data_IF_018302542963
#
_entry.id   IF_018302542963
#
_cell.length_a   1.000
_cell.length_b   1.000
_cell.length_c   1.000
_cell.angle_alpha   90.00
_cell.angle_beta   90.00
_cell.angle_gamma   90.00
#
_symmetry.space_group_name_H-M   'P 1'
#
loop_
_entity.id
_entity.type
_entity.pdbx_description
1 polymer ?
#
# COMPACT_ATOMS: atom_id res chain seq x y z
N UNK A 1 31.57 -57.93 -57.83
CA UNK A 1 32.22 -56.57 -57.75
C UNK A 1 31.34 -55.70 -57.19
N UNK A 2 32.39 -54.88 -55.96
CA UNK A 2 31.74 -54.12 -55.04
C UNK A 2 31.77 -52.59 -55.51
N UNK A 3 30.60 -52.13 -55.24
CA UNK A 3 30.00 -50.72 -55.20
C UNK A 3 29.31 -50.37 -54.46
N UNK A 4 29.28 -50.29 -53.19
CA UNK A 4 28.96 -48.96 -52.56
C UNK A 4 27.55 -47.80 -52.29
N UNK A 5 27.84 -47.25 -51.60
CA UNK A 5 27.11 -46.13 -51.10
C UNK A 5 25.65 -45.75 -50.78
N UNK A 6 24.68 -46.30 -49.54
CA UNK A 6 23.86 -45.79 -48.75
C UNK A 6 23.92 -43.93 -49.38
N UNK A 7 22.32 -43.65 -49.67
CA UNK A 7 22.01 -42.24 -49.44
C UNK A 7 20.61 -42.22 -48.35
N UNK A 8 20.53 -41.88 -47.55
CA UNK A 8 19.64 -42.04 -46.55
C UNK A 8 18.25 -41.06 -46.73
N UNK A 9 17.28 -41.35 -46.19
CA UNK A 9 16.07 -40.43 -46.28
C UNK A 9 15.51 -40.56 -44.94
N UNK A 10 15.83 -39.54 -44.12
CA UNK A 10 15.36 -39.09 -42.75
C UNK A 10 13.96 -39.67 -42.43
N UNK A 11 13.71 -39.93 -41.57
CA UNK A 11 12.13 -40.29 -40.46
C UNK A 11 11.98 -39.33 -40.16
N UNK A 12 10.70 -38.16 -39.71
CA UNK A 12 10.03 -37.43 -39.42
C UNK A 12 8.72 -37.13 -39.96
N UNK A 13 7.54 -37.15 -39.11
CA UNK A 13 7.71 -36.86 -38.10
C UNK A 13 6.55 -36.77 -37.60
N UNK A 14 5.38 -37.20 -36.38
CA UNK A 14 4.36 -37.26 -36.04
C UNK A 14 3.42 -35.77 -36.19
N UNK A 15 2.53 -36.19 -36.62
CA UNK A 15 1.27 -34.53 -36.82
C UNK A 15 0.34 -35.41 -35.52
N UNK A 16 0.49 -34.48 -34.71
CA UNK A 16 -0.17 -34.03 -33.52
C UNK A 16 -0.94 -32.78 -33.94
N UNK A 17 -1.76 -32.99 -34.05
CA UNK A 17 -2.55 -31.60 -34.08
C UNK A 17 -3.11 -31.33 -32.68
N UNK A 18 -2.43 -30.42 -32.05
CA UNK A 18 -2.85 -29.90 -30.88
C UNK A 18 -3.41 -28.80 -31.10
N UNK A 19 -4.51 -28.85 -30.51
CA UNK A 19 -5.68 -27.58 -30.59
C UNK A 19 -5.07 -26.71 -29.26
N UNK A 20 -4.67 -26.03 -29.74
CA UNK A 20 -4.07 -25.06 -27.99
C UNK A 20 -5.14 -23.95 -27.98
N UNK A 21 -6.12 -23.88 -27.45
CA UNK A 21 -7.29 -23.33 -27.14
C UNK A 21 -6.74 -22.15 -26.92
N UNK A 22 -6.52 -20.70 -27.60
CA UNK A 22 -5.84 -19.33 -26.51
C UNK A 22 -7.18 -18.68 -26.17
N UNK A 23 -7.03 -18.61 -24.94
CA UNK A 23 -8.13 -17.65 -24.32
C UNK A 23 -7.35 -16.63 -24.20
N UNK A 24 -7.68 -15.88 -25.32
CA UNK A 24 -7.63 -14.06 -25.32
C UNK A 24 -8.77 -13.42 -24.33
N UNK A 25 -7.92 -13.06 -23.41
CA UNK A 25 -8.22 -12.48 -22.49
C UNK A 25 -8.51 -11.19 -23.28
N UNK A 26 -9.74 -10.47 -23.66
CA UNK A 26 -10.08 -8.89 -23.99
C UNK A 26 -10.01 -8.11 -22.53
N UNK A 27 -8.78 -7.57 -22.14
CA UNK A 27 -9.12 -6.96 -21.21
C UNK A 27 -9.91 -5.65 -21.51
N UNK A 28 -11.00 -5.26 -21.40
CA UNK A 28 -11.62 -3.58 -21.35
C UNK A 28 -10.48 -2.51 -20.75
N UNK A 29 -10.42 -1.53 -21.55
CA UNK A 29 -10.07 -0.49 -20.96
C UNK A 29 -10.62 -0.01 -20.13
N UNK A 30 -10.53 0.42 -18.89
CA UNK A 30 -11.23 0.86 -17.55
C UNK A 30 -11.35 2.37 -18.34
N UNK A 31 -13.06 2.98 -18.32
CA UNK A 31 -12.96 3.90 -18.91
C UNK A 31 -12.86 5.13 -17.81
N UNK A 32 -11.19 5.77 -17.94
CA UNK A 32 -10.72 6.68 -17.19
C UNK A 32 -11.96 7.94 -16.64
N UNK A 33 -12.46 8.18 -15.46
CA UNK A 33 -13.39 8.90 -15.44
C UNK A 33 -12.64 10.19 -15.21
N UNK A 34 -13.61 10.77 -16.36
CA UNK A 34 -12.92 12.61 -16.78
C UNK A 34 -13.88 13.64 -15.98
N UNK A 35 -12.82 14.19 -15.26
CA UNK A 35 -13.67 15.46 -14.54
C UNK A 35 -12.26 16.80 -13.99
N UNK A 36 -12.92 17.58 -13.95
CA UNK A 36 -11.44 18.54 -13.48
C UNK A 36 -10.36 17.88 -12.64
N UNK A 37 -9.24 18.58 -12.77
CA UNK A 37 -7.92 18.08 -11.70
C UNK A 37 -8.62 18.77 -10.42
N UNK A 38 -8.66 17.65 -9.29
CA UNK A 38 -8.92 17.24 -7.94
C UNK A 38 -8.09 16.72 -7.02
N UNK A 39 -8.09 17.15 -5.65
CA UNK A 39 -7.32 16.83 -4.47
C UNK A 39 -8.41 16.50 -3.32
N UNK A 40 -8.73 15.52 -2.73
CA UNK A 40 -9.37 14.94 -1.47
C UNK A 40 -8.60 14.49 -0.81
N UNK A 41 -8.13 15.38 0.15
CA UNK A 41 -6.86 15.22 1.34
C UNK A 41 -7.74 15.31 2.73
N UNK A 42 -8.00 14.95 3.58
CA UNK A 42 -8.04 15.18 4.78
C UNK A 42 -6.71 14.94 5.93
N UNK A 43 -7.04 16.09 6.98
CA UNK A 43 -5.95 15.84 8.28
C UNK A 43 -5.69 14.15 8.75
N UNK A 44 -4.59 14.58 9.26
CA UNK A 44 -4.21 12.77 9.45
C UNK A 44 -2.69 12.75 10.10
N UNK A 45 -2.50 11.73 10.86
CA UNK A 45 -0.93 11.61 11.36
C UNK A 45 -0.53 11.56 9.84
N UNK A 46 1.02 11.57 10.08
CA UNK A 46 1.98 11.47 9.19
C UNK A 46 2.65 9.95 10.26
N UNK A 47 2.00 8.67 9.59
CA UNK A 47 2.66 7.38 10.19
C UNK A 47 3.84 7.50 9.00
N UNK A 48 5.08 6.79 9.81
CA UNK A 48 6.07 6.20 9.11
C UNK A 48 7.21 7.05 8.25
N UNK A 49 6.80 8.73 8.39
CA UNK A 49 7.17 9.58 7.25
C UNK A 49 6.01 9.79 6.17
N UNK A 50 5.03 9.26 6.08
CA UNK A 50 4.20 9.21 4.95
C UNK A 50 3.08 9.90 4.79
N UNK A 51 2.44 10.41 3.97
CA UNK A 51 0.66 10.65 4.05
C UNK A 51 0.23 9.96 3.28
N UNK A 52 -1.06 10.36 2.99
CA UNK A 52 -2.14 9.52 2.16
C UNK A 52 -3.09 10.45 1.48
N UNK A 53 -2.97 10.58 0.52
CA UNK A 53 -3.62 11.21 -0.67
C UNK A 53 -4.82 10.33 -0.82
N UNK A 54 -6.52 10.27 -0.42
CA UNK A 54 -7.86 9.65 -0.38
C UNK A 54 -7.73 9.97 -1.83
N UNK A 55 -7.98 10.78 -2.63
CA UNK A 55 -8.03 10.64 -4.11
C UNK A 55 -7.46 12.07 -4.91
N UNK A 56 -6.87 11.65 -6.16
CA UNK A 56 -6.37 13.26 -7.12
C UNK A 56 -6.94 12.32 -8.38
N UNK A 57 -7.63 13.15 -8.58
CA UNK A 57 -8.10 13.42 -10.09
C UNK A 57 -7.58 14.08 -11.29
N UNK A 58 -6.44 14.07 -11.89
CA UNK A 58 -5.59 14.16 -12.92
C UNK A 58 -5.82 14.29 -14.67
N UNK A 59 -6.14 15.36 -15.45
CA UNK A 59 -6.20 15.00 -17.09
C UNK A 59 -5.06 14.41 -17.97
N UNK A 60 -4.17 14.50 -17.56
CA UNK A 60 -2.97 13.51 -18.03
C UNK A 60 -1.73 13.19 -16.75
N UNK A 61 -0.89 11.94 -17.19
CA UNK A 61 0.22 11.73 -16.16
C UNK A 61 0.68 13.26 -15.49
N UNK A 62 1.26 12.79 -14.22
CA UNK A 62 1.70 13.91 -13.47
C UNK A 62 1.94 13.45 -12.25
N UNK A 63 2.64 14.67 -11.13
CA UNK A 63 2.64 14.63 -10.26
C UNK A 63 1.70 15.03 -8.84
N UNK A 64 1.73 14.58 -7.83
CA UNK A 64 0.89 15.31 -6.41
C UNK A 64 2.72 15.47 -5.28
N UNK A 65 2.40 16.70 -5.31
CA UNK A 65 3.85 17.45 -4.95
C UNK A 65 3.53 17.83 -3.14
N UNK A 66 3.86 17.41 -1.87
CA UNK A 66 3.47 18.47 -0.80
C UNK A 66 4.72 19.17 -0.10
N UNK A 67 4.11 20.37 -0.54
CA UNK A 67 4.90 21.53 0.10
C UNK A 67 4.81 21.78 1.86
N UNK A 68 5.56 22.19 2.54
CA UNK A 68 5.56 23.32 3.69
C UNK A 68 4.53 24.31 3.16
N UNK A 69 4.07 24.54 4.53
CA UNK A 69 3.60 26.02 4.98
C UNK A 69 4.96 27.45 5.02
N UNK A 70 4.74 27.99 4.86
CA UNK A 70 5.86 29.67 5.81
C UNK A 70 5.53 29.79 6.96
N UNK A 71 5.91 30.87 7.64
CA UNK A 71 5.94 31.26 9.28
C UNK A 71 4.41 32.01 9.05
N UNK A 72 3.45 32.47 7.88
CA UNK A 72 2.99 33.02 7.70
C UNK A 72 1.32 32.07 7.22
N UNK A 73 1.63 30.82 7.10
CA UNK A 73 0.68 29.62 6.94
C UNK A 73 0.59 29.56 5.25
N UNK A 74 1.47 30.23 4.62
CA UNK A 74 1.01 30.42 3.11
C UNK A 74 2.44 29.13 2.69
N UNK A 75 1.62 28.69 1.11
CA UNK A 75 2.38 27.36 0.63
C UNK A 75 3.66 28.32 0.08
N UNK A 76 5.04 27.41 0.64
CA UNK A 76 6.34 27.77 0.08
C UNK A 76 6.65 26.58 -1.13
N UNK A 77 6.47 27.09 -2.56
CA UNK A 77 7.06 26.26 -3.11
C UNK A 77 8.31 25.58 -3.23
N UNK A 78 9.14 26.20 -2.87
CA UNK A 78 10.07 25.48 -2.59
C UNK A 78 11.21 25.73 -1.47
N UNK A 79 11.45 24.40 -0.86
CA UNK A 79 11.88 22.77 -1.31
C UNK A 79 10.51 22.11 -1.31
N UNK A 80 10.06 21.12 -1.78
CA UNK A 80 9.18 19.98 -1.98
C UNK A 80 9.58 19.16 -0.62
N UNK A 81 8.50 18.93 0.04
CA UNK A 81 9.13 17.75 0.70
C UNK A 81 8.54 16.23 1.05
N UNK A 82 7.70 16.17 -0.11
CA UNK A 82 8.04 14.85 -0.35
C UNK A 82 7.05 15.34 -2.41
N UNK A 83 6.81 13.87 -2.63
CA UNK A 83 6.08 13.64 -4.49
C UNK A 83 5.86 12.24 -4.46
N UNK A 84 4.74 11.95 -5.27
CA UNK A 84 4.38 10.60 -5.72
C UNK A 84 3.70 11.24 -7.62
N UNK A 85 4.46 10.06 -8.58
CA UNK A 85 3.57 9.78 -9.57
C UNK A 85 2.06 9.51 -9.99
N UNK A 86 1.47 10.40 -10.80
CA UNK A 86 -0.27 9.92 -10.95
C UNK A 86 -0.20 9.22 -12.67
N UNK A 87 -1.09 9.08 -12.25
CA UNK A 87 -1.57 8.59 -14.22
C UNK A 87 -2.77 9.37 -14.39
N UNK A 88 -3.05 9.79 -15.63
CA UNK A 88 -4.28 10.28 -16.15
C UNK A 88 -5.74 9.49 -15.37
N UNK A 89 -6.60 10.08 -15.32
CA UNK A 89 -7.77 10.26 -14.77
C UNK A 89 -7.61 9.91 -12.79
N UNK A 90 -8.34 9.30 -12.30
CA UNK A 90 -8.85 8.94 -10.93
C UNK A 90 -7.46 8.11 -10.20
N UNK A 91 -6.90 8.82 -9.48
CA UNK A 91 -5.80 7.85 -8.23
C UNK A 91 -6.09 8.08 -7.14
N UNK A 92 -6.51 6.86 -6.32
CA UNK A 92 -6.83 6.48 -4.93
C UNK A 92 -5.46 6.17 -3.89
N UNK A 93 -5.77 6.57 -2.65
CA UNK A 93 -4.57 6.17 -1.74
C UNK A 93 -3.66 6.03 -2.06
N UNK A 94 -3.09 7.07 -2.42
CA UNK A 94 -1.92 7.57 -3.15
C UNK A 94 -1.07 8.20 -2.05
N UNK A 95 -0.02 7.15 -1.73
CA UNK A 95 1.05 7.31 -0.70
C UNK A 95 2.33 8.21 -0.79
N UNK A 96 2.97 9.01 -0.21
CA UNK A 96 3.26 9.91 -0.74
C UNK A 96 4.52 10.09 0.50
N UNK A 97 5.71 9.76 0.28
CA UNK A 97 6.56 9.41 1.27
C UNK A 97 7.34 10.93 1.55
N UNK A 98 7.25 11.44 2.85
CA UNK A 98 8.40 12.88 3.30
C UNK A 98 9.34 12.57 2.76
N UNK A 99 10.19 13.48 2.51
CA UNK A 99 11.81 13.53 2.63
C UNK A 99 12.54 13.87 4.27
N UNK A 100 11.23 14.69 4.88
CA UNK A 100 11.92 15.24 6.08
C UNK A 100 10.89 15.07 7.03
N UNK A 101 11.15 14.79 8.28
CA UNK A 101 9.88 14.53 9.48
C UNK A 101 8.92 15.98 10.00
N UNK A 102 7.84 16.18 9.98
CA UNK A 102 6.90 16.78 9.97
C UNK A 102 6.68 17.21 11.29
N UNK A 103 6.27 18.33 12.22
CA UNK A 103 5.93 18.17 13.36
C UNK A 103 4.34 18.20 13.23
N UNK A 104 3.75 17.67 14.38
CA UNK A 104 2.19 17.61 14.68
C UNK A 104 1.87 19.31 14.91
N UNK A 105 0.84 19.25 14.19
CA UNK A 105 -0.03 20.68 13.92
C UNK A 105 0.56 21.46 12.69
N UNK A 106 1.64 21.15 12.11
CA UNK A 106 2.02 22.29 10.82
C UNK A 106 1.26 21.92 9.79
N UNK A 107 0.69 22.97 8.89
CA UNK A 107 0.61 22.81 7.96
C UNK A 107 1.03 22.70 6.59
N UNK A 108 0.51 21.64 5.86
CA UNK A 108 0.84 21.27 4.36
C UNK A 108 0.31 21.72 3.41
N UNK A 109 0.67 21.81 2.23
CA UNK A 109 0.26 21.80 0.87
C UNK A 109 0.53 21.03 0.24
N UNK A 110 -0.57 20.02 -0.38
CA UNK A 110 -0.72 19.38 -1.39
C UNK A 110 -0.67 20.14 -2.85
N UNK A 111 -0.15 20.33 -4.15
CA UNK A 111 -0.26 20.92 -5.18
C UNK A 111 -0.19 19.29 -6.36
N UNK A 112 -0.99 19.81 -7.45
CA UNK A 112 -1.00 19.22 -8.58
C UNK A 112 0.23 19.61 -9.73
N UNK A 113 0.92 18.73 -10.24
CA UNK A 113 1.70 19.54 -11.69
C UNK A 113 1.52 18.07 -12.98
N UNK A 114 1.62 18.73 -14.04
CA UNK A 114 2.12 17.63 -14.93
C UNK A 114 3.21 17.13 -15.17
N UNK A 115 3.28 16.22 -15.60
CA UNK A 115 4.52 15.45 -15.84
C UNK A 115 4.76 15.45 -17.43
N UNK A 116 5.63 16.85 -17.72
CA UNK A 116 5.72 17.30 -18.96
C UNK A 116 7.24 17.08 -19.33
N UNK A 117 7.67 16.86 -20.55
CA UNK A 117 9.21 16.94 -20.71
C UNK A 117 9.59 15.44 -20.68
N UNK A 118 10.40 15.22 -19.57
CA UNK A 118 10.80 13.22 -19.27
C UNK A 118 9.70 12.76 -18.45
N UNK A 119 9.19 12.15 -19.38
CA UNK A 119 7.89 11.55 -18.82
C UNK A 119 8.52 10.33 -17.77
N UNK A 120 8.02 10.91 -16.28
CA UNK A 120 8.40 9.71 -14.67
C UNK A 120 9.53 10.67 -14.23
N UNK A 121 9.70 11.40 -15.14
CA UNK A 121 10.58 12.79 -13.85
C UNK A 121 10.20 13.76 -13.37
N UNK A 122 10.44 14.17 -12.49
CA UNK A 122 9.83 15.48 -12.23
C UNK A 122 11.00 16.46 -11.71
N UNK A 123 10.58 17.26 -12.54
CA UNK A 123 11.34 18.79 -13.41
C UNK A 123 10.74 20.29 -12.76
N UNK A 124 10.45 20.09 -11.69
CA UNK A 124 9.87 21.80 -10.90
C UNK A 124 10.81 21.93 -9.83
N UNK A 125 11.09 23.36 -9.57
CA UNK A 125 10.47 24.20 -10.65
C UNK A 125 11.68 24.56 -11.62
N UNK A 126 11.18 25.35 -12.54
CA UNK A 126 12.12 25.72 -13.74
C UNK A 126 12.24 24.81 -15.24
N UNK A 127 12.15 23.61 -14.74
CA UNK A 127 11.35 22.94 -15.80
C UNK A 127 10.15 22.87 -16.90
N UNK A 128 10.16 21.80 -17.32
CA UNK A 128 8.36 21.49 -17.83
C UNK A 128 7.64 21.71 -16.91
N UNK A 129 7.68 20.43 -16.23
CA UNK A 129 6.23 20.22 -14.91
C UNK A 129 5.84 21.34 -14.40
N UNK A 130 4.86 21.62 -14.73
CA UNK A 130 3.90 22.80 -13.87
C UNK A 130 3.05 22.94 -13.65
N UNK A 131 2.59 23.71 -12.27
CA UNK A 131 1.40 23.66 -11.94
C UNK A 131 0.34 23.50 -12.78
N UNK A 132 -1.04 22.57 -12.10
CA UNK A 132 -2.48 22.64 -13.39
C UNK A 132 -2.84 23.23 -12.13
N UNK A 133 -3.39 24.49 -13.45
CA UNK A 133 -4.34 25.67 -12.94
C UNK A 133 -5.77 25.52 -13.43
N UNK A 134 -6.71 25.75 -12.80
CA UNK A 134 -8.26 25.74 -13.03
C UNK A 134 -8.48 27.33 -12.76
N UNK A 135 -9.26 27.62 -13.54
CA UNK A 135 -9.62 29.29 -13.32
C UNK A 135 -8.81 30.45 -13.45
N UNK A 136 -7.29 29.81 -13.09
CA UNK A 136 -6.30 30.66 -12.87
C UNK A 136 -5.73 30.59 -11.35
N UNK A 137 -6.35 29.30 -10.95
CA UNK A 137 -5.51 29.25 -9.61
C UNK A 137 -5.38 27.30 -9.34
N UNK A 138 -3.48 27.45 -9.09
CA UNK A 138 -3.64 26.24 -8.94
C UNK A 138 -4.60 25.20 -7.98
N UNK A 139 -4.15 23.92 -8.53
CA UNK A 139 -5.19 22.78 -7.92
C UNK A 139 -3.87 22.10 -6.47
N UNK A 140 -4.64 23.08 -5.41
CA UNK A 140 -4.19 22.80 -4.17
C UNK A 140 -5.09 22.27 -2.94
N UNK A 141 -4.52 21.54 -1.90
CA UNK A 141 -5.65 21.14 -0.64
C UNK A 141 -4.29 21.43 0.06
N UNK A 142 -5.12 21.59 1.23
CA UNK A 142 -3.96 22.07 2.38
C UNK A 142 -4.73 20.56 3.21
N UNK A 143 -3.33 20.40 4.32
CA UNK A 143 -3.25 19.51 5.31
C UNK A 143 -2.71 19.76 6.75
N UNK A 144 -3.49 19.45 7.81
CA UNK A 144 -2.55 19.41 9.12
C UNK A 144 -2.54 18.70 9.81
N UNK A 145 -1.20 18.44 9.97
CA UNK A 145 -0.75 17.02 10.21
C UNK A 145 -1.36 16.59 11.91
N UNK A 146 -1.97 15.47 12.06
CA UNK A 146 -2.34 15.26 13.50
C UNK A 146 -1.27 14.71 14.40
N UNK A 147 -2.09 14.89 15.79
CA UNK A 147 -0.90 13.62 16.18
C UNK A 147 -1.04 12.23 16.19
N UNK A 148 0.13 11.77 16.07
CA UNK A 148 0.21 10.60 15.65
C UNK A 148 -0.37 9.28 17.41
N UNK A 149 -1.29 9.22 17.29
CA UNK A 149 -1.93 8.67 18.72
C UNK A 149 -1.76 7.24 18.34
N UNK A 150 -0.66 7.28 19.47
CA UNK A 150 -0.47 5.67 20.29
C UNK A 150 -0.65 6.34 21.35
N UNK A 151 -1.87 6.50 21.88
CA UNK A 151 -2.58 7.05 22.95
C UNK A 151 -2.37 5.25 23.93
N UNK A 152 -1.20 5.34 24.42
CA UNK A 152 -0.82 4.25 25.27
C UNK A 152 -1.26 5.23 26.79
N UNK A 153 -2.12 6.20 26.66
CA UNK A 153 -2.32 6.88 28.09
C UNK A 153 -3.38 6.51 28.57
N UNK A 154 -4.75 5.45 27.87
CA UNK A 154 -5.94 5.41 28.15
C UNK A 154 -5.83 4.14 29.09
N UNK A 155 -5.01 3.95 29.83
CA UNK A 155 -4.57 2.96 31.29
C UNK A 155 -3.80 3.63 32.22
N UNK A 156 -4.01 4.55 32.72
CA UNK A 156 -3.28 5.01 34.02
C UNK A 156 -4.63 6.28 34.30
N UNK A 157 -5.65 6.22 34.49
CA UNK A 157 -6.83 7.01 35.40
C UNK A 157 -7.41 5.96 35.46
N UNK A 158 -7.55 5.01 36.25
CA UNK A 158 -8.44 4.38 37.14
C UNK A 158 -7.67 4.45 38.39
N UNK A 159 -8.22 6.21 38.91
CA UNK A 159 -8.28 6.29 40.80
C UNK A 159 -8.95 5.02 41.18
N UNK A 160 -8.17 4.41 42.34
CA UNK A 160 -8.36 3.42 43.36
C UNK A 160 -9.25 4.61 44.18
N UNK A 161 -10.84 4.63 43.63
CA UNK A 161 -11.98 5.11 45.14
C UNK A 161 -11.35 4.18 46.23
N UNK A 162 -11.20 4.88 47.58
CA UNK A 162 -10.84 4.31 48.74
C UNK A 162 -12.15 4.93 49.75
N UNK A 163 -13.52 4.69 49.73
CA UNK A 163 -14.22 5.11 51.24
C UNK A 163 -14.66 4.05 51.74
N UNK A 164 -14.14 3.42 53.04
CA UNK A 164 -14.20 2.61 53.95
C UNK A 164 -16.14 2.81 54.48
N UNK A 165 -16.38 1.47 55.25
CA UNK A 165 -17.61 0.49 55.33
C UNK A 165 -18.60 0.47 56.44
N UNK A 166 -19.54 0.16 56.25
CA UNK A 166 -20.39 -0.58 57.56
C UNK A 166 -20.05 -1.45 57.79
N UNK A 167 -19.19 -2.02 58.87
CA UNK A 167 -19.67 -2.96 60.10
C UNK A 167 -20.83 -4.29 59.61
N UNK A 168 -20.36 -5.45 59.47
CA UNK A 168 -20.68 -6.48 59.86
C UNK A 168 -19.83 -7.51 60.22
N UNK A 169 -19.68 -7.91 61.61
CA UNK A 169 -18.60 -8.89 62.09
C UNK A 169 -19.23 -10.37 61.63
N UNK A 170 -18.93 -11.61 62.19
CA UNK A 170 -17.03 -12.34 61.37
C UNK A 170 -18.04 -13.76 60.61
N UNK A 171 -17.17 -14.24 59.86
CA UNK A 171 -17.04 -15.63 59.51
C UNK A 171 -15.98 -16.46 59.85
N UNK A 172 -15.34 -16.93 60.31
CA UNK A 172 -14.25 -17.61 60.76
C UNK A 172 -14.04 -18.45 59.70
N UNK A 173 -12.26 -18.73 59.33
CA UNK A 173 -11.56 -20.04 59.17
C UNK A 173 -11.35 -20.28 57.77
N UNK A 174 -10.24 -20.41 57.41
CA UNK A 174 -9.77 -21.68 56.41
C UNK A 174 -8.69 -20.41 55.45
N UNK A 175 -7.51 -20.12 55.47
CA UNK A 175 -6.26 -21.34 55.93
C UNK A 175 -5.93 -20.84 54.11
N UNK A 176 -4.76 -20.02 53.97
CA UNK A 176 -3.64 -20.30 52.78
C UNK A 176 -3.27 -21.32 52.09
N UNK A 177 -3.45 -20.89 50.86
CA UNK A 177 -2.25 -21.83 49.68
C UNK A 177 -2.18 -20.21 48.87
N UNK A 178 -1.50 -20.16 48.25
CA UNK A 178 -0.36 -20.60 48.11
C UNK A 178 0.36 -21.03 46.31
N UNK A 179 1.20 -20.92 45.63
CA UNK A 179 0.97 -21.89 44.15
C UNK A 179 0.28 -21.63 43.14
N UNK A 180 1.56 -20.74 42.16
CA UNK A 180 1.72 -20.54 41.09
C UNK A 180 1.89 -22.21 40.45
N UNK A 181 1.33 -22.39 39.09
CA UNK A 181 2.32 -24.11 38.47
C UNK A 181 2.89 -22.88 37.39
N UNK A 182 4.24 -23.38 37.13
CA UNK A 182 4.95 -23.67 35.96
C UNK A 182 4.68 -24.50 35.18
N UNK A 183 4.92 -24.27 33.65
CA UNK A 183 5.47 -25.35 32.97
C UNK A 183 4.00 -26.06 32.18
N UNK A 184 3.98 -25.86 30.95
CA UNK A 184 3.80 -27.34 30.17
C UNK A 184 4.46 -27.23 28.58
N UNK A 185 5.61 -27.29 28.45
CA UNK A 185 6.38 -27.45 26.80
C UNK A 185 5.12 -29.04 26.23
N UNK A 186 4.86 -28.59 25.02
CA UNK A 186 4.37 -29.90 24.29
C UNK A 186 4.85 -29.80 22.72
N UNK A 187 5.63 -29.83 22.18
CA UNK A 187 5.43 -29.95 20.63
C UNK A 187 4.57 -30.62 19.86
N UNK A 188 4.20 -30.85 18.50
CA UNK A 188 3.41 -31.71 17.74
C UNK A 188 3.35 -31.59 16.40
N UNK A 189 4.11 -32.47 16.06
CA UNK A 189 4.83 -32.69 14.30
C UNK A 189 4.21 -33.15 13.37
N UNK A 190 3.22 -33.40 12.42
CA UNK A 190 2.85 -33.91 11.21
C UNK A 190 2.72 -35.24 11.07
N UNK A 191 1.39 -35.10 10.24
CA UNK A 191 1.16 -36.27 8.97
C UNK A 191 -0.18 -36.72 8.90
N UNK A 192 -0.49 -36.50 7.60
CA UNK A 192 -0.63 -37.50 6.70
C UNK A 192 -2.39 -37.47 6.03
N UNK A 193 -2.19 -37.48 4.54
CA UNK A 193 -3.26 -38.26 3.89
C UNK A 193 -4.47 -37.66 3.04
N UNK A 194 -4.17 -37.23 1.44
CA UNK A 194 -3.96 -38.51 1.03
C UNK A 194 -4.05 -38.61 -0.72
N UNK A 195 -2.99 -39.01 -1.32
CA UNK A 195 -2.47 -39.41 -2.39
C UNK A 195 -3.60 -40.69 -2.85
N UNK A 196 -3.79 -40.79 -3.70
CA UNK A 196 -4.94 -41.65 -4.84
C UNK A 196 -4.24 -41.68 -6.18
N UNK A 197 -3.62 -42.68 -6.32
CA UNK A 197 -2.82 -43.24 -7.37
C UNK A 197 -3.75 -43.89 -8.65
N UNK A 198 -3.42 -43.74 -10.10
CA UNK A 198 -3.22 -44.49 -10.61
C UNK A 198 -3.15 -44.41 -12.31
N UNK A 199 -2.54 -44.97 -13.47
CA UNK A 199 -1.03 -45.91 -13.73
C UNK A 199 -0.77 -46.12 -14.75
N UNK A 200 0.33 -46.18 -15.10
CA UNK A 200 0.70 -46.47 -16.28
C UNK A 200 0.67 -47.44 -16.78
N UNK A 201 0.75 -47.55 -18.19
CA UNK A 201 0.56 -49.08 -19.33
C UNK A 201 1.50 -48.43 -20.41
N UNK A 202 2.79 -48.82 -20.24
CA UNK A 202 3.37 -48.87 -21.73
C UNK A 202 3.58 -49.95 -22.79
N UNK A 203 3.32 -49.52 -23.95
CA UNK A 203 3.59 -50.45 -24.95
C UNK A 203 3.12 -51.79 -25.39
N UNK A 204 3.43 -52.52 -26.65
CA UNK A 204 3.55 -52.22 -27.99
C UNK A 204 3.38 -53.35 -29.45
N UNK A 205 3.83 -52.59 -30.14
CA UNK A 205 4.05 -53.60 -31.40
C UNK A 205 4.70 -52.47 -32.45
#
# INVERSE_FOLDING_TARGET
MLRMVTRGRRVGGVAFIALLTLIVTVALPAAAQSGPASITLADQPVISGTIVVQRAMIPQDGWIVIYKAGPDGKLLVSPSIGRAALKAGTNRDVVVRLAEEVAEGAPLWAMLHVDEGVIGQYEFPGGPDSPIVIDGVPVLAEITVQAGGLDLTAASDATPVTTSPPDIMPHTAGEEDLLLPLLALALGLIALGGFTTSRAALQPA
#
